data_IF_356815969998
#
_entry.id   IF_356815969998
#
_cell.length_a   1.000
_cell.length_b   1.000
_cell.length_c   1.000
_cell.angle_alpha   90.00
_cell.angle_beta   90.00
_cell.angle_gamma   90.00
#
_symmetry.space_group_name_H-M   'P 1'
#
loop_
_entity.id
_entity.type
_entity.pdbx_description
1 polymer ?
#
# COMPACT_ATOMS: atom_id res chain seq x y z
N UNK A 1 -20.55 -0.05 66.17
CA UNK A 1 -21.25 0.04 64.76
C UNK A 1 -21.25 1.16 64.06
N UNK A 2 -20.63 1.90 63.83
CA UNK A 2 -19.91 2.97 62.54
C UNK A 2 -18.46 3.07 62.47
N UNK A 3 -18.17 2.18 61.88
CA UNK A 3 -16.47 2.67 61.41
C UNK A 3 -16.29 1.44 59.86
N UNK A 4 -17.45 0.17 59.76
CA UNK A 4 -16.97 0.03 58.21
C UNK A 4 -17.95 0.50 57.06
N UNK A 5 -18.56 1.24 57.53
CA UNK A 5 -20.26 2.03 56.47
C UNK A 5 -19.37 2.52 55.43
N UNK A 6 -17.97 3.23 55.92
CA UNK A 6 -17.53 4.49 55.08
C UNK A 6 -16.34 4.00 54.21
N UNK A 7 -15.91 2.15 54.68
CA UNK A 7 -14.77 1.47 53.64
C UNK A 7 -15.30 1.02 52.33
N UNK A 8 -16.95 0.67 52.59
CA UNK A 8 -17.49 0.39 51.56
C UNK A 8 -17.92 1.15 50.12
N UNK A 9 -17.68 2.71 50.79
CA UNK A 9 -18.08 3.74 49.61
C UNK A 9 -16.99 3.81 48.74
N UNK A 10 -16.07 3.91 49.17
CA UNK A 10 -14.61 4.63 48.47
C UNK A 10 -14.10 3.00 47.09
N UNK A 11 -14.85 2.38 47.07
CA UNK A 11 -14.42 0.90 46.13
C UNK A 11 -15.37 1.06 45.34
N UNK A 12 -16.37 1.79 45.02
CA UNK A 12 -17.24 1.37 43.95
C UNK A 12 -17.48 2.84 42.95
N UNK A 13 -16.09 3.61 42.62
CA UNK A 13 -15.92 4.86 42.06
C UNK A 13 -15.00 4.61 40.89
N UNK A 14 -14.18 3.34 40.87
CA UNK A 14 -13.00 2.96 40.25
C UNK A 14 -13.36 1.66 38.66
N UNK A 15 -14.88 2.14 38.05
CA UNK A 15 -15.33 0.99 37.12
C UNK A 15 -16.16 2.17 36.05
N UNK A 16 -15.71 3.45 36.41
CA UNK A 16 -16.50 4.30 35.54
C UNK A 16 -15.33 4.76 34.22
N UNK A 17 -14.29 4.04 34.46
CA UNK A 17 -13.41 4.59 32.62
C UNK A 17 -13.09 3.73 32.02
N UNK A 18 -13.78 3.29 31.70
CA UNK A 18 -13.71 1.99 30.27
C UNK A 18 -14.25 2.97 28.81
N UNK A 19 -14.51 4.09 28.52
CA UNK A 19 -14.80 4.86 26.99
C UNK A 19 -13.37 4.06 26.15
N UNK A 20 -13.75 3.18 25.24
CA UNK A 20 -12.55 2.98 24.47
C UNK A 20 -13.09 3.18 23.33
N UNK A 21 -12.17 4.02 21.95
CA UNK A 21 -12.44 5.25 21.39
C UNK A 21 -13.54 4.16 20.66
N UNK A 22 -14.56 5.18 19.79
CA UNK A 22 -15.01 4.64 18.85
C UNK A 22 -15.06 4.05 17.69
N UNK A 23 -16.00 3.30 17.02
CA UNK A 23 -15.33 2.92 15.87
C UNK A 23 -15.38 3.95 14.61
N UNK A 24 -16.17 4.94 15.26
CA UNK A 24 -15.66 6.26 13.90
C UNK A 24 -13.91 6.57 14.17
N UNK A 25 -13.77 6.67 15.71
CA UNK A 25 -12.19 7.01 15.57
C UNK A 25 -11.24 6.12 15.34
N UNK A 26 -11.83 4.92 15.35
CA UNK A 26 -10.75 3.54 14.65
C UNK A 26 -11.03 3.61 13.26
N UNK A 27 -12.26 4.28 12.37
CA UNK A 27 -11.73 4.34 10.65
C UNK A 27 -10.76 5.60 10.48
N UNK A 28 -10.81 6.67 11.31
CA UNK A 28 -9.97 7.73 11.15
C UNK A 28 -8.44 7.13 11.11
N UNK A 29 -7.99 6.22 12.29
CA UNK A 29 -7.07 5.82 11.98
C UNK A 29 -6.46 4.76 10.91
N UNK A 30 -7.78 3.81 10.66
CA UNK A 30 -7.24 2.97 9.45
C UNK A 30 -7.65 3.35 8.20
N UNK A 31 -7.94 5.18 8.14
CA UNK A 31 -8.04 5.89 6.83
C UNK A 31 -6.05 5.89 7.25
N UNK A 32 -5.70 6.54 7.81
CA UNK A 32 -4.54 6.95 8.22
C UNK A 32 -3.32 6.32 7.12
N UNK A 33 -3.87 4.75 8.12
CA UNK A 33 -2.73 3.95 7.89
C UNK A 33 -2.72 3.21 6.45
N UNK A 34 -3.89 3.57 5.44
CA UNK A 34 -4.26 3.02 4.09
C UNK A 34 -3.51 4.23 3.42
N UNK A 35 -3.34 5.17 3.42
CA UNK A 35 -2.51 6.11 3.30
C UNK A 35 -1.36 6.40 3.33
N UNK A 36 -1.11 6.15 4.46
CA UNK A 36 0.56 6.00 4.52
C UNK A 36 1.21 4.74 3.61
N UNK A 37 0.34 3.84 3.52
CA UNK A 37 0.87 2.25 2.51
C UNK A 37 1.18 2.99 1.51
N UNK A 38 -0.04 3.60 1.11
CA UNK A 38 0.34 4.23 -0.60
C UNK A 38 1.05 5.15 -0.29
N UNK A 39 1.22 6.29 0.28
CA UNK A 39 2.35 7.28 0.45
C UNK A 39 3.82 6.36 0.48
N UNK A 40 3.89 5.55 0.79
CA UNK A 40 5.51 4.91 1.19
C UNK A 40 5.87 4.64 -0.26
N UNK A 41 5.26 4.19 -1.42
CA UNK A 41 5.89 4.05 -2.49
C UNK A 41 5.31 5.05 -3.56
N UNK A 42 4.49 6.13 -3.25
CA UNK A 42 4.83 7.36 -4.45
C UNK A 42 5.86 8.39 -4.89
N UNK A 43 6.49 8.01 -4.24
CA UNK A 43 7.75 9.01 -4.57
C UNK A 43 8.73 8.12 -5.46
N UNK A 44 8.20 6.53 -5.75
CA UNK A 44 9.01 5.98 -6.99
C UNK A 44 8.35 5.75 -8.03
N UNK A 45 7.08 6.38 -7.99
CA UNK A 45 6.44 6.19 -9.29
C UNK A 45 6.97 6.69 -11.03
N UNK A 46 7.77 7.71 -10.70
CA UNK A 46 8.86 7.98 -11.75
C UNK A 46 9.89 7.64 -11.91
N UNK A 47 10.36 6.89 -10.70
CA UNK A 47 11.61 5.37 -10.82
C UNK A 47 11.16 4.27 -11.79
N UNK A 48 9.56 4.12 -11.61
CA UNK A 48 9.12 2.75 -12.51
C UNK A 48 9.21 3.16 -13.75
N UNK A 49 8.88 4.62 -14.27
CA UNK A 49 8.52 4.65 -15.46
C UNK A 49 10.01 5.26 -16.31
N UNK A 50 11.09 5.38 -16.00
CA UNK A 50 12.69 5.79 -15.75
C UNK A 50 13.12 4.28 -16.62
N UNK A 51 13.09 3.30 -15.14
CA UNK A 51 13.35 1.88 -15.49
C UNK A 51 12.69 0.97 -16.58
N UNK A 52 11.35 1.43 -16.64
CA UNK A 52 10.89 0.76 -17.82
C UNK A 52 10.96 1.33 -19.30
N UNK A 53 11.43 2.35 -19.38
CA UNK A 53 12.08 2.91 -21.03
C UNK A 53 13.72 2.17 -20.85
N UNK A 54 14.10 2.41 -20.02
CA UNK A 54 15.69 1.64 -20.02
C UNK A 54 15.37 0.39 -20.01
N UNK A 55 14.83 0.19 -19.34
CA UNK A 55 14.90 -2.13 -20.08
C UNK A 55 13.97 -2.16 -22.04
N UNK A 56 13.21 -1.03 -21.94
CA UNK A 56 12.51 -1.29 -23.50
C UNK A 56 13.84 -0.88 -24.33
N UNK A 57 14.60 0.07 -24.37
CA UNK A 57 16.10 0.88 -24.74
C UNK A 57 16.78 -0.49 -25.18
N UNK A 58 17.28 -0.92 -23.63
CA UNK A 58 18.24 -1.93 -23.48
C UNK A 58 17.75 -3.07 -24.33
N UNK A 59 16.64 -3.57 -24.56
CA UNK A 59 15.92 -4.70 -25.46
C UNK A 59 16.07 -4.23 -26.74
N UNK A 60 15.67 -2.92 -27.11
CA UNK A 60 16.01 -2.36 -29.21
C UNK A 60 17.09 -2.60 -29.09
N UNK A 61 18.04 -2.12 -28.53
CA UNK A 61 19.98 -2.54 -29.08
C UNK A 61 20.19 -3.53 -28.86
N UNK A 62 20.11 -4.34 -28.11
CA UNK A 62 20.09 -5.93 -28.25
C UNK A 62 19.35 -6.66 -29.52
N UNK A 63 18.05 -6.51 -29.75
CA UNK A 63 17.49 -6.48 -31.10
C UNK A 63 18.50 -6.30 -32.13
N UNK A 64 18.77 -4.96 -31.86
CA UNK A 64 19.62 -4.49 -33.62
C UNK A 64 21.04 -4.52 -33.26
N UNK A 65 21.41 -5.90 -32.75
CA UNK A 65 22.83 -6.48 -32.83
C UNK A 65 23.33 -7.60 -33.37
N UNK A 66 24.28 -7.98 -33.78
CA UNK A 66 24.50 -9.15 -34.90
C UNK A 66 24.16 -10.21 -34.05
N UNK A 67 25.42 -10.19 -32.47
CA UNK A 67 25.02 -11.36 -31.16
C UNK A 67 24.14 -10.83 -30.70
N UNK A 68 22.31 -11.04 -31.23
CA UNK A 68 21.34 -11.01 -30.66
C UNK A 68 20.74 -12.07 -29.20
N UNK A 69 20.82 -11.58 -27.95
CA UNK A 69 20.98 -12.31 -26.95
C UNK A 69 19.14 -12.33 -26.65
N UNK A 70 18.43 -13.39 -28.09
CA UNK A 70 17.31 -13.39 -27.43
C UNK A 70 16.49 -13.56 -26.21
N UNK A 71 16.95 -14.33 -25.33
CA UNK A 71 16.91 -14.58 -23.73
C UNK A 71 17.07 -13.15 -23.27
N UNK A 72 18.00 -12.71 -23.23
CA UNK A 72 17.92 -11.24 -22.47
C UNK A 72 16.88 -10.15 -22.79
N UNK A 73 16.65 -10.18 -24.46
CA UNK A 73 15.51 -9.56 -24.41
C UNK A 73 14.36 -9.64 -24.45
N UNK A 74 14.06 -10.99 -23.83
CA UNK A 74 12.63 -10.88 -23.34
C UNK A 74 12.46 -10.79 -22.32
N UNK A 75 13.71 -11.19 -21.17
CA UNK A 75 13.88 -10.50 -19.59
C UNK A 75 13.62 -9.35 -19.61
N UNK A 76 14.22 -8.03 -20.74
CA UNK A 76 14.08 -7.03 -20.39
C UNK A 76 12.62 -6.37 -20.86
N UNK A 77 12.18 -6.67 -21.89
CA UNK A 77 10.55 -6.70 -22.50
C UNK A 77 9.72 -6.93 -21.21
N UNK A 78 9.71 -8.22 -20.54
CA UNK A 78 8.96 -8.78 -19.47
C UNK A 78 9.72 -8.05 -18.09
N UNK A 79 11.02 -7.40 -17.86
CA UNK A 79 10.89 -6.46 -16.83
C UNK A 79 9.96 -5.11 -17.14
N UNK A 80 10.18 -4.09 -18.44
CA UNK A 80 9.10 -3.37 -18.50
C UNK A 80 7.65 -3.62 -18.60
N UNK A 81 7.07 -4.44 -18.93
CA UNK A 81 5.94 -4.55 -18.94
C UNK A 81 5.90 -4.45 -17.50
N UNK A 82 6.27 -5.37 -16.27
CA UNK A 82 5.99 -5.29 -14.95
C UNK A 82 5.91 -3.96 -13.81
N UNK A 83 6.90 -3.26 -14.48
CA UNK A 83 7.32 -1.87 -13.62
C UNK A 83 5.97 -1.04 -14.65
N UNK A 84 5.85 -1.42 -15.88
CA UNK A 84 4.43 -0.56 -16.14
C UNK A 84 2.64 -1.03 -15.16
N UNK A 85 2.85 -2.37 -14.96
CA UNK A 85 1.90 -2.74 -14.35
C UNK A 85 1.65 -2.28 -13.04
N UNK A 86 2.86 -2.62 -12.60
CA UNK A 86 3.21 -1.95 -10.89
C UNK A 86 2.79 -0.33 -10.95
N UNK A 87 3.29 0.54 -12.04
CA UNK A 87 2.91 1.99 -12.17
C UNK A 87 1.38 1.88 -12.14
N UNK A 88 0.76 1.45 -13.41
CA UNK A 88 -0.60 1.13 -14.04
C UNK A 88 -1.99 0.97 -12.56
N UNK A 89 -1.23 0.10 -11.96
CA UNK A 89 -1.91 -0.52 -10.66
C UNK A 89 -2.09 0.44 -9.16
N UNK A 90 -1.12 1.27 -9.12
CA UNK A 90 -1.41 2.63 -7.87
C UNK A 90 -2.55 3.63 -8.41
N UNK A 91 -2.99 3.77 -9.96
CA UNK A 91 -3.46 4.99 -10.64
C UNK A 91 -5.08 3.98 -10.52
N UNK A 92 -5.23 2.43 -11.01
CA UNK A 92 -6.49 2.13 -10.89
C UNK A 92 -6.52 1.98 -9.13
N UNK A 93 -5.98 1.59 -8.43
CA UNK A 93 -6.48 1.47 -7.00
C UNK A 93 -6.77 3.11 -6.32
N UNK A 94 -6.13 4.06 -7.39
CA UNK A 94 -6.77 5.58 -6.72
C UNK A 94 -7.72 6.22 -7.35
N UNK A 95 -8.38 5.27 -8.48
CA UNK A 95 -9.21 5.65 -9.15
C UNK A 95 -10.71 5.23 -8.78
N UNK A 96 -10.43 4.19 -7.88
CA UNK A 96 -11.13 3.19 -7.03
C UNK A 96 -11.77 3.71 -5.64
N UNK A 97 -10.49 3.98 -5.04
CA UNK A 97 -10.73 4.78 -3.36
C UNK A 97 -11.52 6.02 -3.22
N UNK A 98 -12.77 6.01 -2.20
CA UNK A 98 -13.02 6.35 -2.24
C UNK A 98 -12.89 7.50 -0.51
N UNK A 99 -12.58 8.26 -0.62
CA UNK A 99 -12.04 9.36 0.50
C UNK A 99 -13.20 9.93 1.33
N UNK A 100 -14.76 10.03 0.39
CA UNK A 100 -16.05 10.10 1.54
C UNK A 100 -16.46 8.91 1.90
N UNK A 101 -17.38 9.09 3.31
CA UNK A 101 -17.66 7.59 3.86
C UNK A 101 -19.07 7.50 3.10
N UNK A 102 -19.95 8.72 2.10
CA UNK A 102 -21.55 8.81 1.89
C UNK A 102 -22.06 8.61 2.59
N UNK A 103 -23.40 7.53 2.49
CA UNK A 103 -24.59 7.11 3.70
C UNK A 103 -24.03 6.27 4.35
N UNK A 104 -22.93 5.75 4.57
CA UNK A 104 -22.47 4.24 5.02
C UNK A 104 -22.02 4.39 6.57
N UNK A 105 -22.59 3.58 7.56
CA UNK A 105 -22.52 3.38 8.99
C UNK A 105 -20.84 3.09 9.22
N UNK A 106 -20.80 2.83 10.46
CA UNK A 106 -19.50 3.15 10.95
C UNK A 106 -18.93 1.49 10.61
N UNK A 107 -19.47 0.73 10.55
CA UNK A 107 -18.77 -0.96 10.48
C UNK A 107 -19.06 -1.53 8.78
N UNK A 108 -19.79 -0.23 8.21
CA UNK A 108 -19.30 -0.64 7.05
C UNK A 108 -18.33 0.22 6.28
N UNK A 109 -18.30 1.36 6.86
CA UNK A 109 -16.54 2.42 6.60
C UNK A 109 -15.76 1.38 6.94
N UNK A 110 -15.95 0.63 8.37
CA UNK A 110 -14.32 0.08 8.98
C UNK A 110 -14.22 -1.28 7.84
N UNK A 111 -15.49 -2.02 7.51
CA UNK A 111 -14.89 -3.01 6.00
C UNK A 111 -15.01 -2.55 5.06
N UNK A 112 -14.69 -1.40 4.25
CA UNK A 112 -14.62 -1.04 3.60
C UNK A 112 -12.98 -0.81 3.40
N UNK A 113 -12.76 0.03 4.39
CA UNK A 113 -11.22 0.30 4.85
C UNK A 113 -10.56 -0.80 4.62
N UNK A 114 -10.73 -1.72 5.54
CA UNK A 114 -9.70 -3.06 5.93
C UNK A 114 -10.03 -3.69 4.21
N UNK A 115 -10.88 -4.02 3.65
CA UNK A 115 -10.61 -3.97 2.03
C UNK A 115 -9.61 -3.60 1.32
N UNK A 116 -9.42 -1.83 0.81
CA UNK A 116 -8.57 -0.95 0.80
C UNK A 116 -7.41 -1.16 1.53
N UNK A 117 -7.08 -1.88 2.44
CA UNK A 117 -5.85 -1.67 2.96
C UNK A 117 -5.08 -3.10 2.36
N UNK A 118 -6.13 -4.00 2.34
CA UNK A 118 -5.47 -5.25 1.51
C UNK A 118 -5.17 -5.00 -0.21
N UNK A 119 -5.84 -4.12 -0.57
CA UNK A 119 -5.72 -3.48 -2.03
C UNK A 119 -4.68 -2.96 -1.78
N UNK A 120 -4.19 -1.34 -1.42
CA UNK A 120 -2.43 -0.95 -1.48
C UNK A 120 -1.91 -1.66 -0.83
N UNK A 121 -2.06 -2.25 -0.24
CA UNK A 121 -1.01 -3.29 0.23
C UNK A 121 -0.59 -4.33 -1.32
N UNK A 122 -1.47 -4.80 -1.62
CA UNK A 122 -0.94 -5.25 -2.78
C UNK A 122 0.21 -4.74 -4.34
N UNK A 123 -0.64 -3.57 -4.06
CA UNK A 123 0.11 -2.05 -5.05
C UNK A 123 1.59 -1.61 -4.64
N UNK A 124 1.34 -1.59 -3.10
CA UNK A 124 2.68 -1.62 -2.68
C UNK A 124 4.00 -2.65 -2.67
N UNK A 125 3.51 -3.58 -2.27
CA UNK A 125 4.22 -5.19 -2.95
C UNK A 125 4.86 -5.09 -3.92
N UNK A 126 3.61 -5.14 -5.00
CA UNK A 126 4.39 -5.11 -6.55
C UNK A 126 4.80 -4.12 -7.15
N UNK A 127 5.17 -2.85 -6.17
CA UNK A 127 6.00 -1.60 -6.76
C UNK A 127 7.41 -1.94 -6.18
N UNK A 128 7.34 -2.43 -4.83
CA UNK A 128 8.48 -3.18 -4.65
C UNK A 128 8.85 -3.98 -5.37
N UNK A 129 8.31 -5.37 -5.61
CA UNK A 129 9.03 -6.73 -6.51
C UNK A 129 9.28 -5.80 -7.43
N UNK A 130 8.65 -5.19 -8.87
CA UNK A 130 8.85 -4.36 -9.68
C UNK A 130 10.51 -3.75 -9.53
N UNK A 131 10.24 -2.85 -8.52
CA UNK A 131 11.71 -2.49 -8.38
C UNK A 131 13.18 -3.19 -7.94
N UNK A 132 12.94 -4.16 -7.18
CA UNK A 132 13.83 -5.11 -6.82
C UNK A 132 14.10 -5.91 -7.90
N UNK A 133 13.17 -6.66 -9.08
CA UNK A 133 13.50 -6.95 -10.55
C UNK A 133 14.13 -6.13 -11.20
N UNK A 134 14.06 -4.94 -11.28
CA UNK A 134 14.59 -3.93 -11.95
C UNK A 134 16.14 -3.83 -11.54
N UNK A 135 16.55 -3.82 -10.06
CA UNK A 135 17.77 -3.74 -9.52
C UNK A 135 18.41 -4.98 -9.80
N UNK A 136 18.23 -6.10 -9.30
CA UNK A 136 18.46 -7.28 -10.21
C UNK A 136 19.33 -7.66 -11.56
N UNK A 137 18.26 -7.09 -12.67
CA UNK A 137 18.54 -6.97 -13.87
C UNK A 137 19.06 -5.94 -14.51
N UNK A 138 19.31 -4.77 -14.18
CA UNK A 138 19.45 -3.48 -14.89
C UNK A 138 21.29 -2.56 -13.72
N UNK A 139 21.30 -3.50 -12.92
CA UNK A 139 22.16 -2.87 -12.06
C UNK A 139 24.00 -3.13 -12.49
N UNK A 140 23.81 -4.40 -12.63
CA UNK A 140 25.01 -4.86 -13.76
C UNK A 140 25.29 -4.40 -14.81
N UNK A 141 25.05 -3.31 -15.28
CA UNK A 141 25.57 -2.74 -16.30
C UNK A 141 26.63 -1.50 -16.04
#
# INVERSE_FOLDING_TARGET
MIKYSYIFTLLAIFFMYSCGPSVSDQNKELRDEVIAVHDEVMPQMGKLKNLEKQALNLAEELESSEESDSLRVQELKALAYDLNQAHEGMFVWMRQYEQENGERSPEEVKAYLEDQMVKVQKVNDDIKTALAKASSLLEDQ
#
